data_IF_772021938386
#
_entry.id   IF_772021938386
#
_cell.length_a   1.000
_cell.length_b   1.000
_cell.length_c   1.000
_cell.angle_alpha   90.00
_cell.angle_beta   90.00
_cell.angle_gamma   90.00
#
_symmetry.space_group_name_H-M   'P 1'
#
loop_
_entity.id
_entity.type
_entity.pdbx_description
1 polymer ?
#
# COMPACT_ATOMS: atom_id res chain seq x y z
N UNK A 1 -19.67 8.33 1.80
CA UNK A 1 -20.51 9.11 0.28
C UNK A 1 -21.12 7.90 -0.44
N UNK A 2 -22.43 8.00 0.25
CA UNK A 2 -23.51 6.64 -0.28
C UNK A 2 -24.38 7.62 -0.56
N UNK A 3 -24.57 7.36 -1.55
CA UNK A 3 -25.77 8.35 -2.98
C UNK A 3 -27.18 6.87 -3.37
N UNK A 4 -27.59 7.81 -3.53
CA UNK A 4 -29.35 7.04 -4.17
C UNK A 4 -28.82 6.21 -5.42
N UNK A 5 -29.93 5.40 -5.57
CA UNK A 5 -29.27 4.29 -7.22
C UNK A 5 -29.90 5.31 -8.36
N UNK A 6 -30.56 6.46 -8.09
CA UNK A 6 -30.74 7.23 -9.31
C UNK A 6 -30.18 8.38 -9.80
N UNK A 7 -29.08 8.51 -9.26
CA UNK A 7 -27.78 9.92 -9.68
C UNK A 7 -26.36 8.98 -9.70
N UNK A 8 -26.12 9.36 -11.26
CA UNK A 8 -24.73 8.70 -12.13
C UNK A 8 -23.63 9.79 -11.21
N UNK A 9 -23.15 8.77 -10.56
CA UNK A 9 -22.60 8.35 -9.19
C UNK A 9 -20.97 8.67 -8.64
N UNK A 10 -20.85 9.12 -7.45
CA UNK A 10 -19.59 9.58 -6.78
C UNK A 10 -18.91 10.41 -7.52
N UNK A 11 -18.82 10.75 -8.65
CA UNK A 11 -17.67 11.60 -9.44
C UNK A 11 -16.40 10.99 -9.76
N UNK A 12 -16.39 9.71 -10.31
CA UNK A 12 -15.10 8.95 -10.64
C UNK A 12 -15.71 8.42 -11.66
N UNK A 13 -14.30 8.40 -12.92
CA UNK A 13 -14.23 8.46 -14.12
C UNK A 13 -14.12 6.80 -14.31
N UNK A 14 -14.09 5.93 -13.35
CA UNK A 14 -14.03 4.29 -12.86
C UNK A 14 -15.83 3.91 -13.25
N UNK A 15 -15.99 3.30 -14.40
CA UNK A 15 -16.74 2.84 -14.65
C UNK A 15 -17.22 1.58 -14.13
N UNK A 16 -16.09 0.64 -13.13
CA UNK A 16 -16.49 -0.64 -12.45
C UNK A 16 -17.04 -0.56 -10.89
N UNK A 17 -17.17 1.08 -10.41
CA UNK A 17 -17.93 1.38 -9.47
C UNK A 17 -19.38 1.02 -9.25
N UNK A 18 -19.68 0.92 -8.40
CA UNK A 18 -21.59 0.66 -8.18
C UNK A 18 -22.00 1.80 -8.02
N UNK A 19 -23.16 2.33 -8.56
CA UNK A 19 -23.62 3.79 -8.33
C UNK A 19 -24.02 4.58 -7.00
N UNK A 20 -23.70 3.37 -6.13
CA UNK A 20 -24.05 4.19 -4.36
C UNK A 20 -22.99 4.40 -4.01
N UNK A 21 -21.79 3.92 -4.62
CA UNK A 21 -20.73 4.23 -3.39
C UNK A 21 -19.33 3.79 -3.98
N UNK A 22 -18.20 4.98 -4.34
CA UNK A 22 -16.89 4.37 -4.59
C UNK A 22 -15.73 4.60 -3.45
N UNK A 23 -15.41 3.02 -3.52
CA UNK A 23 -14.09 2.77 -2.53
C UNK A 23 -13.25 3.33 -2.73
N UNK A 24 -13.04 3.82 -4.15
CA UNK A 24 -11.99 4.59 -4.17
C UNK A 24 -11.41 5.83 -3.51
N UNK A 25 -12.39 6.51 -3.68
CA UNK A 25 -12.92 7.93 -2.68
C UNK A 25 -12.39 7.66 -1.20
N UNK A 26 -12.90 6.65 -0.94
CA UNK A 26 -12.37 6.44 1.02
C UNK A 26 -11.02 5.88 0.70
N UNK A 27 -10.52 5.24 0.20
CA UNK A 27 -9.38 5.07 0.18
C UNK A 27 -8.33 6.16 -0.24
N UNK A 28 -8.64 6.66 -0.75
CA UNK A 28 -7.70 8.50 -1.24
C UNK A 28 -7.83 9.15 0.18
N UNK A 29 -8.61 9.18 0.85
CA UNK A 29 -8.62 9.84 2.16
C UNK A 29 -7.93 8.98 2.96
N UNK A 30 -8.03 7.79 3.13
CA UNK A 30 -7.44 7.04 4.10
C UNK A 30 -5.90 7.44 3.85
N UNK A 31 -5.74 7.56 2.68
CA UNK A 31 -4.01 7.44 2.40
C UNK A 31 -3.78 8.93 2.83
N UNK A 32 -4.36 9.80 2.50
CA UNK A 32 -4.27 11.38 2.84
C UNK A 32 -3.90 11.72 4.07
N UNK A 33 -4.74 10.96 5.03
CA UNK A 33 -4.50 11.18 6.44
C UNK A 33 -3.57 9.76 7.32
N UNK A 34 -2.95 8.89 6.51
CA UNK A 34 -1.74 8.23 6.77
C UNK A 34 -0.56 8.00 5.57
N UNK A 35 0.16 8.91 5.66
CA UNK A 35 0.80 8.86 4.64
C UNK A 35 1.72 8.26 4.68
N UNK A 36 2.50 7.95 6.28
CA UNK A 36 3.59 7.15 6.52
C UNK A 36 3.52 5.77 6.60
N UNK A 37 1.90 5.61 6.41
CA UNK A 37 2.06 3.95 6.37
C UNK A 37 1.67 3.56 5.22
N UNK A 38 2.13 2.22 4.96
CA UNK A 38 1.85 0.95 4.47
C UNK A 38 -0.25 0.77 4.17
N UNK A 39 -0.20 0.51 3.23
CA UNK A 39 -1.53 -0.34 2.83
C UNK A 39 -1.77 -1.41 2.14
N UNK A 40 -2.12 -2.53 2.65
CA UNK A 40 -2.60 -3.32 2.45
C UNK A 40 -4.14 -3.93 1.82
N UNK A 41 -4.59 -3.72 0.33
CA UNK A 41 -5.88 -4.05 0.18
C UNK A 41 -6.13 -5.21 -0.57
N UNK A 42 -7.03 -6.34 -0.15
CA UNK A 42 -7.89 -7.10 -0.14
C UNK A 42 -9.15 -7.08 -1.07
N UNK A 43 -9.29 -7.62 -2.20
CA UNK A 43 -10.39 -7.65 -2.87
C UNK A 43 -10.59 -8.73 -4.22
N UNK A 44 -11.95 -8.91 -4.56
CA UNK A 44 -11.96 -9.69 -5.63
C UNK A 44 -13.62 -9.31 -6.62
N UNK A 45 -14.00 -8.18 -6.65
CA UNK A 45 -15.19 -7.71 -7.32
C UNK A 45 -15.01 -6.65 -7.98
N UNK A 46 -15.14 -6.40 -9.44
CA UNK A 46 -15.14 -5.05 -9.78
C UNK A 46 -15.00 -3.64 -8.88
N UNK A 47 -15.98 -3.83 -7.81
CA UNK A 47 -16.10 -2.14 -7.64
C UNK A 47 -14.64 -2.35 -6.47
N UNK A 48 -13.82 -3.10 -6.84
CA UNK A 48 -12.38 -3.14 -5.88
C UNK A 48 -11.52 -3.02 -6.59
N UNK A 49 -11.87 -2.85 -8.24
CA UNK A 49 -10.78 -2.32 -8.62
C UNK A 49 -10.35 -0.51 -8.65
N UNK A 50 -11.13 0.07 -8.49
CA UNK A 50 -11.16 1.80 -8.44
C UNK A 50 -10.51 1.95 -7.21
N UNK A 51 -10.34 1.42 -5.65
CA UNK A 51 -9.23 1.36 -4.99
C UNK A 51 -7.78 0.57 -4.87
N UNK A 52 -8.10 0.25 -5.77
CA UNK A 52 -6.60 -0.77 -6.20
C UNK A 52 -5.75 0.57 -6.85
N UNK A 53 -6.10 0.83 -7.73
CA UNK A 53 -5.60 2.51 -8.97
C UNK A 53 -5.01 3.67 -8.18
N UNK A 54 -5.92 3.65 -6.47
CA UNK A 54 -5.67 4.92 -5.65
C UNK A 54 -4.18 4.34 -5.06
N UNK A 55 -3.75 2.90 -4.78
CA UNK A 55 -2.61 2.40 -4.42
C UNK A 55 -1.00 3.13 -4.73
N UNK A 56 -0.14 3.23 -3.96
CA UNK A 56 0.96 3.99 -3.62
C UNK A 56 1.92 2.98 -4.19
N UNK A 57 3.22 3.61 -4.68
CA UNK A 57 4.07 2.33 -4.60
C UNK A 57 4.46 2.47 -3.62
N UNK A 58 4.91 0.83 -2.85
CA UNK A 58 4.99 0.54 -1.48
C UNK A 58 3.66 0.05 -0.92
N UNK A 59 2.65 0.16 -1.27
CA UNK A 59 1.86 -0.43 -0.83
C UNK A 59 1.54 -1.73 -1.27
N UNK A 60 0.39 -2.26 -1.37
CA UNK A 60 -0.04 -3.49 -1.60
C UNK A 60 -1.16 -3.87 -2.03
N UNK A 61 -1.61 -4.53 -3.06
CA UNK A 61 -2.87 -5.11 -3.83
C UNK A 61 -3.22 -6.50 -3.53
N UNK A 62 -4.18 -7.15 -3.35
CA UNK A 62 -4.30 -8.51 -2.70
C UNK A 62 -5.35 -8.80 -3.27
N UNK A 63 -5.39 -8.96 -5.46
CA UNK A 63 -6.74 -9.88 -5.77
C UNK A 63 -6.98 -11.02 -5.41
N UNK A 64 -8.08 -11.35 -5.33
CA UNK A 64 -8.44 -13.10 -5.30
C UNK A 64 -8.65 -13.59 -6.79
N UNK A 65 -7.92 -14.38 -7.17
CA UNK A 65 -7.46 -15.39 -8.36
C UNK A 65 -8.72 -15.71 -8.96
N UNK A 66 -8.75 -15.38 -9.84
CA UNK A 66 -10.19 -16.04 -11.20
C UNK A 66 -11.15 -15.43 -10.97
N UNK A 67 -11.22 -14.04 -9.96
CA UNK A 67 -12.24 -13.29 -9.84
C UNK A 67 -12.40 -11.68 -10.65
N UNK A 68 -13.17 -11.37 -10.58
CA UNK A 68 -13.38 -9.64 -11.60
C UNK A 68 -12.07 -8.93 -11.54
N UNK A 69 -11.87 -8.92 -10.10
CA UNK A 69 -10.90 -7.77 -10.20
C UNK A 69 -9.58 -7.88 -10.43
N UNK A 70 -9.39 -9.60 -10.33
CA UNK A 70 -8.31 -10.33 -10.61
C UNK A 70 -8.06 -10.14 -12.49
N UNK A 71 -9.01 -10.21 -13.17
CA UNK A 71 -8.95 -10.38 -14.18
C UNK A 71 -8.88 -9.04 -14.72
N UNK A 72 -9.10 -7.93 -14.27
CA UNK A 72 -9.18 -6.40 -14.80
C UNK A 72 -7.68 -6.65 -14.18
N UNK A 73 -6.85 -6.31 -13.47
CA UNK A 73 -6.07 -6.23 -13.16
C UNK A 73 -4.66 -6.86 -13.58
N UNK A 74 -4.95 -8.16 -13.84
CA UNK A 74 -3.88 -9.21 -15.13
C UNK A 74 -3.79 -8.77 -16.31
N UNK A 75 -5.25 -8.06 -17.00
CA UNK A 75 -4.65 -7.53 -18.19
C UNK A 75 -4.14 -6.30 -18.15
N UNK A 76 -3.97 -5.84 -17.14
CA UNK A 76 -2.88 -4.57 -17.35
C UNK A 76 -2.62 -3.85 -16.07
N UNK A 77 -1.34 -4.86 -15.54
CA UNK A 77 -1.27 -4.62 -14.21
C UNK A 77 -0.20 -3.45 -14.28
N UNK A 78 0.18 -2.58 -15.14
CA UNK A 78 1.05 -1.52 -14.93
C UNK A 78 0.02 -0.09 -14.76
N UNK A 79 -1.10 -0.25 -14.60
CA UNK A 79 -1.99 0.64 -14.16
C UNK A 79 -2.16 0.59 -12.39
N UNK A 80 -1.34 -0.29 -11.94
CA UNK A 80 -1.73 -0.70 -10.38
C UNK A 80 0.03 0.21 -9.92
N UNK A 81 -0.04 0.99 -8.99
CA UNK A 81 1.36 1.50 -8.65
C UNK A 81 1.79 0.40 -7.63
N UNK A 82 1.17 -0.10 -6.83
CA UNK A 82 1.33 -0.90 -5.91
C UNK A 82 1.71 -2.65 -6.63
N UNK A 83 2.04 -3.12 -5.19
CA UNK A 83 3.11 -4.59 -5.39
C UNK A 83 1.36 -5.24 -5.63
N UNK A 84 1.46 -6.24 -6.64
CA UNK A 84 0.30 -7.41 -6.61
C UNK A 84 0.71 -8.47 -6.05
N UNK A 85 -0.16 -8.91 -5.05
CA UNK A 85 0.11 -10.31 -4.22
C UNK A 85 -1.85 -11.15 -4.34
N UNK A 86 -1.55 -12.00 -5.51
CA UNK A 86 -2.89 -12.56 -6.00
C UNK A 86 -2.76 -14.09 -4.57
N UNK A 87 -4.43 -14.11 -3.98
CA UNK A 87 -4.73 -15.19 -3.51
C UNK A 87 -5.91 -16.22 -3.82
N UNK A 88 -6.03 -17.81 -3.63
CA UNK A 88 -7.09 -18.56 -3.82
C UNK A 88 -8.10 -18.75 -3.35
N UNK A 89 -7.67 -19.23 -2.46
CA UNK A 89 -8.27 -19.34 -0.81
C UNK A 89 -8.36 -18.38 0.62
N UNK A 90 -8.91 -19.17 1.28
CA UNK A 90 -8.46 -18.71 2.78
C UNK A 90 -7.44 -18.81 3.65
N UNK A 91 -6.85 -19.95 3.21
CA UNK A 91 -5.45 -20.85 3.46
C UNK A 91 -4.05 -20.02 2.53
N UNK A 92 -4.94 -19.93 1.68
CA UNK A 92 -3.36 -19.19 0.94
C UNK A 92 -3.77 -17.91 1.13
N UNK A 93 -4.74 -17.25 1.74
CA UNK A 93 -4.72 -15.65 1.81
C UNK A 93 -4.25 -15.57 3.26
N UNK A 94 -4.30 -16.60 4.41
CA UNK A 94 -3.45 -16.62 5.48
C UNK A 94 -2.17 -16.64 5.32
N UNK A 95 -1.38 -17.73 4.30
CA UNK A 95 -0.32 -17.75 4.36
C UNK A 95 0.68 -16.18 3.57
N UNK A 96 -0.29 -15.99 2.38
CA UNK A 96 0.07 -15.00 1.60
C UNK A 96 0.07 -13.55 2.37
N UNK A 97 -0.91 -13.34 3.18
CA UNK A 97 -0.84 -12.15 4.18
C UNK A 97 0.24 -11.95 4.99
N UNK A 98 0.37 -13.00 5.67
CA UNK A 98 1.43 -13.29 7.10
C UNK A 98 2.67 -12.93 6.66
N UNK A 99 3.18 -13.92 4.92
CA UNK A 99 4.85 -14.11 5.00
C UNK A 99 4.75 -12.31 3.77
N UNK A 100 3.62 -11.64 3.78
CA UNK A 100 4.11 -10.34 3.16
C UNK A 100 4.09 -9.33 4.48
N UNK A 101 3.68 -9.69 5.40
CA UNK A 101 3.57 -8.78 7.10
C UNK A 101 5.10 -8.89 7.64
N UNK A 102 5.48 -10.41 7.24
CA UNK A 102 6.47 -10.21 7.88
C UNK A 102 8.00 -9.77 7.21
N UNK A 103 8.21 -9.60 5.83
CA UNK A 103 8.55 -9.32 4.88
C UNK A 103 8.84 -7.96 5.01
N UNK A 104 7.72 -7.69 5.33
CA UNK A 104 7.24 -5.88 5.81
C UNK A 104 8.23 -5.39 7.08
N UNK A 105 7.88 -6.03 8.48
CA UNK A 105 8.62 -6.01 9.42
C UNK A 105 10.19 -6.04 9.35
N UNK A 106 10.57 -7.01 8.96
CA UNK A 106 11.76 -7.42 8.65
C UNK A 106 12.90 -5.93 7.44
N UNK A 107 11.95 -5.59 6.55
CA UNK A 107 12.37 -4.38 5.80
C UNK A 107 12.68 -3.29 7.04
N UNK A 108 11.72 -3.24 8.01
CA UNK A 108 11.57 -2.14 8.49
C UNK A 108 12.63 -1.70 9.80
N UNK A 109 12.91 -3.57 10.22
CA UNK A 109 14.02 -3.18 11.19
C UNK A 109 15.43 -2.65 10.38
N UNK A 110 15.84 -3.30 8.90
CA UNK A 110 16.71 -3.13 8.34
C UNK A 110 17.45 -1.80 8.04
N UNK A 111 16.22 -0.69 7.92
CA UNK A 111 16.18 0.29 7.34
C UNK A 111 16.84 0.99 8.91
N UNK A 112 15.93 0.89 9.84
CA UNK A 112 16.09 1.66 11.60
C UNK A 112 17.61 1.09 11.83
N UNK A 113 18.00 0.26 11.65
CA UNK A 113 19.65 -0.32 12.36
C UNK A 113 20.71 0.35 11.43
N UNK A 114 20.21 0.23 10.44
CA UNK A 114 21.51 1.21 9.35
C UNK A 114 21.66 2.52 9.37
N UNK A 115 20.20 2.83 9.90
CA UNK A 115 20.23 4.63 10.02
C UNK A 115 21.03 4.89 11.51
N UNK A 116 20.96 4.22 12.33
CA UNK A 116 21.29 4.17 13.87
C UNK A 116 22.85 4.28 13.80
N UNK A 117 23.63 2.84 12.66
CA UNK A 117 24.71 2.89 12.82
C UNK A 117 25.38 4.32 12.06
N UNK A 118 24.76 5.39 11.14
CA UNK A 118 25.42 6.16 10.43
C UNK A 118 25.59 7.13 11.36
N UNK A 119 24.57 7.18 12.21
CA UNK A 119 24.16 8.58 13.24
C UNK A 119 25.77 8.43 14.47
N UNK A 120 26.01 7.27 14.38
CA UNK A 120 27.23 7.22 15.62
C UNK A 120 28.77 7.65 14.14
N UNK A 121 28.61 7.56 13.62
CA UNK A 121 30.28 8.03 12.66
C UNK A 121 30.38 9.19 12.40
N UNK A 122 29.80 10.12 12.90
CA UNK A 122 30.54 11.69 12.81
C UNK A 122 31.82 11.83 13.78
N UNK A 123 33.15 11.85 13.17
CA UNK A 123 34.37 12.22 13.72
C UNK A 123 34.02 13.43 15.12
N UNK A 124 34.14 13.61 16.32
CA UNK A 124 34.14 14.80 17.01
C UNK A 124 35.94 14.76 17.05
N UNK A 125 35.80 15.78 16.09
CA UNK A 125 37.70 16.27 16.11
C UNK A 125 37.13 17.49 17.35
N UNK A 126 37.47 17.55 18.45
CA UNK A 126 37.97 17.93 20.20
C UNK A 126 39.43 17.31 20.24
N UNK A 127 40.38 18.47 19.69
CA UNK A 127 41.87 17.95 19.98
C UNK A 127 42.01 18.75 21.23
N UNK A 128 42.42 17.78 22.14
CA UNK A 128 42.62 18.36 23.35
C UNK A 128 44.51 19.32 23.22
N UNK A 129 43.71 20.02 24.16
CA UNK A 129 45.33 21.14 25.14
C UNK A 129 46.51 20.39 25.35
N UNK A 130 47.23 20.62 25.20
CA UNK A 130 48.80 20.44 26.00
C UNK A 130 49.70 21.57 25.80
N UNK A 131 49.58 22.58 26.39
CA UNK A 131 50.59 23.35 27.25
C UNK A 131 52.00 23.70 26.23
N UNK A 132 52.99 25.12 26.60
CA UNK A 132 53.44 25.43 27.17
C UNK A 132 54.84 25.81 25.82
N UNK A 133 54.87 27.40 25.64
CA UNK A 133 56.03 28.25 26.86
C UNK A 133 55.72 29.72 26.47
#
# INVERSE_FOLDING_TARGET
PHHDFTTTPHGCNCILCPPNMCKGIVMEKLISQAEDQTFIYLGDGNGDYCPSMKLRKGDYCMPRKNFPLWHVISSNPTLISATIDEWTDGGDLECTLLSLINSIKSSTIETNTNNANNTMNSPTKETDKMNMN
#
